data_IF_822984000936
#
_entry.id   IF_822984000936
#
_cell.length_a   1.000
_cell.length_b   1.000
_cell.length_c   1.000
_cell.angle_alpha   90.00
_cell.angle_beta   90.00
_cell.angle_gamma   90.00
#
_symmetry.space_group_name_H-M   'P 1'
#
loop_
_entity.id
_entity.type
_entity.pdbx_description
1 polymer ?
#
# COMPACT_ATOMS: atom_id res chain seq x y z
N UNK A 1 4.23 38.30 3.56
CA UNK A 1 5.15 37.40 4.81
C UNK A 1 4.87 36.14 4.01
N UNK A 2 6.17 35.64 4.00
CA UNK A 2 6.49 34.22 2.98
C UNK A 2 6.66 33.41 4.14
N UNK A 3 5.93 32.71 3.44
CA UNK A 3 5.35 31.60 4.99
C UNK A 3 6.90 30.40 4.51
N UNK A 4 7.95 29.93 5.20
CA UNK A 4 8.74 28.72 5.31
C UNK A 4 8.25 27.52 4.32
N UNK A 5 9.30 27.13 3.70
CA UNK A 5 8.50 25.88 2.80
C UNK A 5 8.27 24.58 3.74
N UNK A 6 7.30 24.15 3.47
CA UNK A 6 7.24 22.61 3.78
C UNK A 6 5.84 22.21 5.04
N UNK A 7 5.31 23.66 5.18
CA UNK A 7 4.03 23.48 6.39
C UNK A 7 2.81 24.12 5.70
N UNK A 8 2.04 23.17 5.33
CA UNK A 8 0.90 23.22 4.65
C UNK A 8 0.26 23.84 5.29
N UNK A 9 -0.72 24.94 4.69
CA UNK A 9 -1.90 25.81 5.68
C UNK A 9 -2.73 25.09 6.38
N UNK A 10 -2.96 23.65 6.04
CA UNK A 10 -4.05 21.99 6.76
C UNK A 10 -3.31 21.98 8.45
N UNK A 11 -2.02 22.79 8.70
CA UNK A 11 -1.57 22.26 9.79
C UNK A 11 -1.40 23.45 10.75
N UNK A 12 -2.61 24.32 10.86
CA UNK A 12 -2.51 25.18 11.58
C UNK A 12 -2.68 24.91 13.02
N UNK A 13 -1.46 24.89 14.10
CA UNK A 13 -1.49 24.04 15.05
C UNK A 13 -1.45 25.05 15.89
N UNK A 14 -2.02 26.71 15.85
CA UNK A 14 -2.02 27.67 16.82
C UNK A 14 -2.53 27.11 17.77
N UNK A 15 -4.17 26.96 17.14
CA UNK A 15 -4.96 26.26 18.63
C UNK A 15 -4.55 25.14 18.97
N UNK A 16 -3.30 24.47 18.70
CA UNK A 16 -3.34 22.98 19.28
C UNK A 16 -2.46 23.03 20.82
N UNK A 17 -2.53 22.26 21.39
CA UNK A 17 -2.16 22.71 23.00
C UNK A 17 -1.25 22.09 23.35
N UNK A 18 -0.15 21.92 22.17
CA UNK A 18 0.89 21.53 21.52
C UNK A 18 1.85 22.69 21.27
N UNK A 19 1.08 24.17 20.86
CA UNK A 19 1.91 24.80 20.39
C UNK A 19 3.41 25.70 20.80
N UNK A 20 3.03 25.56 22.33
CA UNK A 20 3.55 26.01 23.21
C UNK A 20 5.12 24.83 23.59
N UNK A 21 5.02 24.29 23.03
CA UNK A 21 5.67 22.88 23.76
C UNK A 21 6.76 22.60 23.12
N UNK A 22 8.15 22.25 23.79
CA UNK A 22 9.76 21.98 23.39
C UNK A 22 9.12 20.41 22.91
N UNK A 23 9.91 19.99 22.32
CA UNK A 23 10.05 18.60 21.84
C UNK A 23 10.23 17.32 23.05
N UNK A 24 11.08 17.53 24.01
CA UNK A 24 10.88 16.92 25.53
C UNK A 24 9.43 17.08 25.67
N UNK A 25 9.07 18.21 26.14
CA UNK A 25 7.82 18.13 26.86
C UNK A 25 6.61 17.56 26.47
N UNK A 26 6.87 17.42 24.90
CA UNK A 26 5.73 17.30 24.11
C UNK A 26 5.77 15.45 24.26
N UNK A 27 6.95 14.79 24.31
CA UNK A 27 7.25 13.29 24.42
C UNK A 27 6.54 12.99 26.02
N UNK A 28 7.10 14.01 26.72
CA UNK A 28 6.73 13.81 28.82
C UNK A 28 5.32 13.80 28.69
N UNK A 29 4.22 15.06 27.78
CA UNK A 29 3.13 14.85 28.10
C UNK A 29 2.19 13.45 28.15
N UNK A 30 1.47 13.87 29.28
CA UNK A 30 0.43 12.54 29.66
C UNK A 30 -0.89 11.93 28.12
N UNK A 31 -0.77 13.22 27.51
CA UNK A 31 -1.72 13.39 26.28
C UNK A 31 -1.16 12.72 25.15
N UNK A 32 0.28 12.59 25.20
CA UNK A 32 1.18 12.08 24.29
C UNK A 32 1.15 10.80 24.22
N UNK A 33 0.98 9.97 22.65
CA UNK A 33 1.62 8.54 23.07
C UNK A 33 2.23 8.41 22.12
N UNK A 34 3.45 7.47 22.26
CA UNK A 34 4.11 6.79 21.43
C UNK A 34 3.16 5.44 20.83
N UNK A 35 3.48 5.28 19.34
CA UNK A 35 2.57 4.49 18.72
C UNK A 35 3.73 3.77 17.96
N UNK A 36 2.91 2.47 17.72
CA UNK A 36 3.39 1.49 16.48
C UNK A 36 2.45 1.64 15.64
N UNK A 37 2.65 1.67 14.27
CA UNK A 37 1.63 1.91 13.02
C UNK A 37 1.77 0.89 12.17
N UNK A 38 0.79 -0.11 11.84
CA UNK A 38 0.56 -0.95 10.67
C UNK A 38 -0.07 -0.83 9.40
N UNK A 39 0.31 -1.63 8.57
CA UNK A 39 -0.86 -1.32 7.16
C UNK A 39 -0.46 -2.17 6.72
N UNK A 40 -1.51 -2.46 6.20
CA UNK A 40 -0.99 -3.58 4.32
C UNK A 40 -1.94 -3.07 3.57
N UNK A 41 -0.68 -2.53 2.51
CA UNK A 41 -1.19 -2.02 1.57
C UNK A 41 -0.90 -2.91 0.26
N UNK A 42 -2.59 -2.65 -0.47
CA UNK A 42 -2.40 -3.50 -1.79
C UNK A 42 -1.37 -3.91 -2.47
N UNK A 43 -1.09 -5.16 -3.16
CA UNK A 43 0.01 -4.83 -4.49
C UNK A 43 -0.67 -4.41 -5.42
N UNK A 44 0.18 -3.77 -6.26
CA UNK A 44 -0.63 -3.03 -7.10
C UNK A 44 -0.90 -1.94 -7.27
N UNK A 45 -0.84 -1.26 -5.88
CA UNK A 45 -1.50 0.27 -5.55
C UNK A 45 -0.73 1.35 -6.28
N UNK A 46 -1.38 2.31 -6.52
CA UNK A 46 -1.19 3.69 -7.24
C UNK A 46 -1.02 5.07 -6.10
N UNK A 47 -0.54 5.73 -6.30
CA UNK A 47 0.08 7.06 -5.82
C UNK A 47 -1.23 7.29 -5.30
N UNK A 48 -1.51 7.90 -4.14
CA UNK A 48 -2.76 8.28 -3.88
C UNK A 48 -4.08 7.42 -3.44
N UNK A 49 -3.69 6.39 -3.69
CA UNK A 49 -5.06 5.19 -3.02
C UNK A 49 -4.62 5.09 -1.99
N UNK A 50 -5.84 4.76 -1.09
CA UNK A 50 -5.85 4.87 0.30
C UNK A 50 -5.76 2.91 0.99
N UNK A 51 -5.78 3.07 2.22
CA UNK A 51 -6.16 2.27 2.80
C UNK A 51 -5.57 2.42 4.19
N UNK A 52 -6.31 1.24 5.04
CA UNK A 52 -6.28 1.25 6.54
C UNK A 52 -5.27 1.23 7.22
N UNK A 53 -5.13 1.80 8.32
CA UNK A 53 -3.57 2.06 9.08
C UNK A 53 -4.77 1.13 10.58
N UNK A 54 -3.44 0.30 11.23
CA UNK A 54 -3.76 -0.22 12.39
C UNK A 54 -3.09 0.58 13.76
N UNK A 55 -3.14 0.62 14.42
CA UNK A 55 -2.45 1.86 15.64
C UNK A 55 -2.71 1.02 16.87
N UNK A 56 -1.66 0.74 17.87
CA UNK A 56 -0.80 0.12 18.83
C UNK A 56 0.05 1.08 19.43
N UNK A 57 -0.85 1.26 20.73
CA UNK A 57 -0.10 2.44 22.14
C UNK A 57 0.70 1.37 22.71
N UNK A 58 2.07 2.39 22.77
CA UNK A 58 3.76 1.21 23.59
C UNK A 58 3.29 1.67 24.81
N UNK A 59 3.31 3.34 25.37
CA UNK A 59 3.24 4.31 26.61
C UNK A 59 1.68 4.33 26.96
N UNK A 60 0.55 3.98 26.05
CA UNK A 60 -0.30 4.45 26.61
C UNK A 60 -1.30 3.39 27.11
N UNK A 61 -2.38 3.84 27.73
CA UNK A 61 -3.39 3.01 28.01
C UNK A 61 -4.65 3.12 27.40
N UNK A 62 -4.70 3.88 26.62
CA UNK A 62 -6.23 4.34 25.92
C UNK A 62 -5.40 5.35 24.57
N UNK A 63 -6.32 4.85 23.80
CA UNK A 63 -5.71 5.46 21.83
C UNK A 63 -7.29 6.37 21.58
N UNK A 64 -8.80 6.23 22.87
CA UNK A 64 -9.76 6.94 22.65
C UNK A 64 -9.45 8.62 22.81
N UNK A 65 -10.17 9.29 21.85
CA UNK A 65 -9.89 10.71 21.05
C UNK A 65 -8.87 11.47 20.52
N UNK A 66 -7.72 10.15 20.31
CA UNK A 66 -6.01 10.21 19.90
C UNK A 66 -6.75 10.51 17.92
N UNK A 67 -5.77 11.55 17.85
CA UNK A 67 -5.34 11.89 16.24
C UNK A 67 -3.82 11.29 16.50
N UNK A 68 -3.72 10.90 14.72
CA UNK A 68 -2.24 10.18 14.60
C UNK A 68 -1.68 11.61 13.83
N UNK A 69 -0.99 12.18 14.02
CA UNK A 69 0.12 12.89 13.31
C UNK A 69 0.51 11.98 12.24
N UNK A 70 0.96 13.27 11.04
CA UNK A 70 1.63 12.62 9.59
C UNK A 70 2.63 11.71 10.00
N UNK A 71 2.48 10.59 9.39
CA UNK A 71 3.53 9.23 9.91
C UNK A 71 3.93 8.50 8.27
N UNK A 72 5.67 8.83 8.46
CA UNK A 72 6.00 7.52 7.18
C UNK A 72 5.81 6.20 7.38
N UNK A 73 5.06 5.51 6.14
CA UNK A 73 5.35 3.94 6.48
C UNK A 73 6.21 3.42 5.56
N UNK A 74 7.23 2.31 5.81
CA UNK A 74 8.00 1.87 5.12
C UNK A 74 7.84 0.28 5.50
N UNK A 75 8.39 -0.49 4.23
CA UNK A 75 8.17 -1.99 4.25
C UNK A 75 9.36 -2.50 5.59
N UNK A 76 8.57 -3.13 5.83
CA UNK A 76 9.79 -4.20 7.21
C UNK A 76 9.06 -3.74 8.22
N UNK A 77 9.94 -4.11 9.46
CA UNK A 77 9.77 -4.06 10.75
C UNK A 77 10.45 -2.41 10.91
N UNK A 78 10.17 -1.64 12.07
CA UNK A 78 10.52 -0.22 12.35
C UNK A 78 11.78 -0.15 12.55
N UNK A 79 12.60 0.43 11.64
CA UNK A 79 14.05 0.51 11.42
C UNK A 79 14.59 0.90 12.01
N UNK A 80 15.69 0.94 13.10
CA UNK A 80 16.59 2.00 13.91
C UNK A 80 17.04 3.05 13.31
N UNK A 81 17.61 3.89 13.17
CA UNK A 81 17.96 5.17 13.55
C UNK A 81 19.25 5.05 12.39
N UNK A 82 20.16 4.04 12.49
CA UNK A 82 20.76 3.51 11.44
C UNK A 82 20.79 2.57 10.84
N UNK A 83 19.91 1.80 10.65
CA UNK A 83 19.50 1.04 9.60
C UNK A 83 19.37 1.38 7.64
N UNK A 84 19.89 1.00 7.33
CA UNK A 84 19.02 1.24 5.53
C UNK A 84 17.97 1.59 5.73
N UNK A 85 17.67 2.78 5.51
CA UNK A 85 15.94 3.31 5.13
C UNK A 85 15.81 2.73 4.43
N UNK A 86 14.41 1.26 4.43
CA UNK A 86 13.61 1.77 3.40
C UNK A 86 12.71 2.61 2.74
N UNK A 87 12.41 2.63 1.02
CA UNK A 87 11.82 3.43 0.66
C UNK A 87 10.36 3.69 1.35
N UNK A 88 9.62 5.19 1.93
CA UNK A 88 8.52 5.60 1.78
C UNK A 88 7.38 4.82 1.41
N UNK A 89 6.54 4.00 1.19
CA UNK A 89 5.39 3.74 0.46
C UNK A 89 4.37 4.60 1.15
N UNK A 90 3.88 5.00 1.82
CA UNK A 90 2.93 5.67 2.38
C UNK A 90 2.88 6.45 3.19
N UNK A 91 1.93 7.38 3.63
CA UNK A 91 1.98 8.29 4.77
C UNK A 91 0.73 7.99 5.51
N UNK A 92 0.77 7.92 6.53
CA UNK A 92 -1.09 8.01 7.82
C UNK A 92 -0.80 9.24 8.57
N UNK A 93 -2.01 9.59 8.37
CA UNK A 93 -2.39 10.57 9.27
C UNK A 93 -4.38 10.46 9.48
N UNK A 94 -4.61 10.84 10.68
CA UNK A 94 -5.94 10.70 10.73
C UNK A 94 -6.76 10.54 12.45
N UNK A 95 -8.18 10.88 12.67
CA UNK A 95 -8.62 10.46 13.92
C UNK A 95 -8.59 8.56 13.95
N UNK A 96 -7.99 8.12 15.34
CA UNK A 96 -8.04 7.31 15.39
C UNK A 96 -9.16 6.31 16.35
N UNK A 97 -9.99 5.61 15.69
CA UNK A 97 -11.09 4.81 15.94
C UNK A 97 -10.65 3.52 16.86
N UNK A 98 -11.37 3.87 17.91
CA UNK A 98 -11.55 2.59 19.15
C UNK A 98 -12.60 1.89 19.16
N UNK A 99 -12.53 0.24 19.30
CA UNK A 99 -13.63 -0.50 19.45
C UNK A 99 -14.39 0.33 20.65
N UNK A 100 -15.29 0.68 20.66
CA UNK A 100 -16.12 1.52 22.01
C UNK A 100 -16.78 0.38 23.36
N UNK A 101 -16.86 -0.84 23.18
CA UNK A 101 -16.71 -2.10 23.81
C UNK A 101 -15.30 -2.42 24.27
N UNK A 102 -14.28 -1.83 24.13
CA UNK A 102 -12.78 -2.14 24.77
C UNK A 102 -12.77 -1.74 25.85
N UNK A 103 -12.41 -2.39 27.03
CA UNK A 103 -12.27 -2.38 28.28
C UNK A 103 -10.80 -1.49 28.70
N UNK A 104 -10.50 -0.57 29.15
CA UNK A 104 -9.27 0.08 29.82
C UNK A 104 -8.29 -0.77 30.46
N UNK A 105 -6.70 -2.12 29.79
CA UNK A 105 -6.25 -2.74 30.45
C UNK A 105 -6.72 -4.13 31.19
N UNK A 106 -7.43 -4.62 29.86
CA UNK A 106 -8.28 -5.94 29.75
C UNK A 106 -8.36 -6.23 28.55
N UNK A 107 -7.22 -7.20 28.19
CA UNK A 107 -7.58 -7.19 26.27
C UNK A 107 -8.30 -8.81 26.49
N UNK A 108 -9.46 -9.00 26.33
CA UNK A 108 -10.52 -9.84 26.01
C UNK A 108 -10.49 -9.76 24.62
N UNK A 109 -10.41 -11.29 24.11
CA UNK A 109 -10.30 -11.38 22.29
C UNK A 109 -9.64 -10.01 21.49
N UNK A 110 -8.60 -9.90 22.07
CA UNK A 110 -7.99 -8.78 21.14
C UNK A 110 -8.22 -7.41 21.18
N UNK A 111 -9.69 -6.99 21.87
CA UNK A 111 -10.33 -6.07 21.94
C UNK A 111 -9.79 -5.28 23.17
N UNK A 112 -9.25 -3.97 22.84
CA UNK A 112 -8.44 -3.46 24.01
C UNK A 112 -8.52 -1.95 23.88
N UNK A 113 -8.47 -1.09 24.26
CA UNK A 113 -8.57 1.00 24.11
C UNK A 113 -7.19 1.48 23.57
N UNK A 114 -5.75 0.76 24.02
CA UNK A 114 -4.87 1.03 23.33
C UNK A 114 -4.40 0.29 22.19
N UNK A 115 -5.56 -0.36 21.33
CA UNK A 115 -6.00 -0.57 20.28
C UNK A 115 -6.68 0.17 19.33
N UNK A 116 -6.39 0.75 17.81
CA UNK A 116 -6.98 1.69 17.06
C UNK A 116 -6.71 1.39 16.12
N UNK A 117 -8.00 1.76 14.71
CA UNK A 117 -7.59 1.97 13.18
C UNK A 117 -7.83 3.24 13.21
N UNK A 118 -7.71 3.21 11.96
CA UNK A 118 -7.61 4.86 11.09
C UNK A 118 -8.28 4.08 9.98
N UNK A 119 -9.20 4.58 9.50
CA UNK A 119 -10.38 4.04 8.68
C UNK A 119 -9.91 5.07 7.21
N UNK A 120 -9.40 4.65 6.27
CA UNK A 120 -8.61 5.35 5.03
C UNK A 120 -7.93 6.32 5.08
N UNK A 121 -7.42 6.15 6.47
CA UNK A 121 -6.04 6.92 7.12
C UNK A 121 -5.21 7.31 6.64
N UNK A 122 -4.09 6.04 5.70
CA UNK A 122 -3.48 5.71 4.89
C UNK A 122 -3.03 6.33 3.25
N UNK A 123 -2.56 6.65 2.63
CA UNK A 123 -2.32 7.50 1.28
C UNK A 123 -0.83 6.42 0.67
N UNK A 124 -1.07 6.18 -0.50
CA UNK A 124 0.44 5.38 -0.53
C UNK A 124 0.94 6.93 -1.74
N UNK A 125 2.11 6.85 -1.40
CA UNK A 125 3.14 7.92 -2.00
C UNK A 125 3.92 7.19 -2.91
N UNK A 126 3.87 6.03 -2.78
CA UNK A 126 5.07 4.83 -3.91
C UNK A 126 3.71 4.26 -4.88
N UNK A 127 4.09 3.70 -6.28
CA UNK A 127 3.27 2.96 -6.32
C UNK A 127 5.08 1.76 -6.42
N UNK A 128 3.10 0.50 -6.21
CA UNK A 128 3.55 -0.45 -5.45
C UNK A 128 3.50 -1.95 -6.76
N UNK A 129 4.44 -2.03 -7.65
CA UNK A 129 4.43 -3.25 -8.72
C UNK A 129 3.94 -4.71 -7.88
N UNK A 130 3.28 -5.01 -8.79
CA UNK A 130 2.53 -6.57 -9.27
C UNK A 130 3.55 -7.46 -9.29
N UNK A 131 4.42 -8.54 -8.90
CA UNK A 131 5.38 -9.47 -8.83
C UNK A 131 4.48 -10.67 -9.69
N UNK A 132 5.22 -11.07 -10.14
CA UNK A 132 4.76 -13.04 -10.49
C UNK A 132 6.48 -13.81 -10.27
N UNK A 133 6.40 -14.55 -9.14
CA UNK A 133 7.54 -15.10 -9.22
C UNK A 133 7.35 -16.37 -9.50
N UNK A 134 8.38 -16.83 -10.43
CA UNK A 134 8.30 -18.48 -10.49
C UNK A 134 9.27 -19.43 -9.87
N UNK A 135 8.26 -20.54 -8.79
CA UNK A 135 9.18 -21.25 -8.21
C UNK A 135 10.43 -22.01 -8.64
N UNK A 136 10.31 -22.36 -10.13
CA UNK A 136 11.44 -23.13 -10.86
C UNK A 136 11.87 -22.16 -12.24
N UNK A 137 12.90 -21.36 -11.78
CA UNK A 137 13.58 -20.34 -12.63
C UNK A 137 13.19 -20.92 -14.42
N UNK A 138 13.01 -19.89 -15.43
CA UNK A 138 12.79 -20.73 -16.94
C UNK A 138 13.04 -19.27 -17.83
N UNK A 139 13.94 -19.02 -18.39
CA UNK A 139 13.84 -17.96 -19.36
C UNK A 139 12.49 -18.09 -20.47
N UNK A 140 12.72 -19.50 -20.91
CA UNK A 140 11.26 -19.88 -21.66
C UNK A 140 10.24 -19.52 -21.32
N UNK A 141 10.01 -20.04 -20.18
CA UNK A 141 8.31 -19.69 -19.57
C UNK A 141 8.61 -18.17 -19.38
N UNK A 142 9.27 -17.59 -18.41
CA UNK A 142 9.10 -16.35 -18.51
C UNK A 142 8.18 -15.58 -19.86
N UNK A 143 9.02 -15.84 -20.89
CA UNK A 143 8.98 -15.30 -21.95
C UNK A 143 7.47 -15.99 -22.68
N UNK A 144 7.02 -16.93 -22.52
CA UNK A 144 5.75 -17.50 -23.23
C UNK A 144 4.73 -16.90 -22.09
N UNK A 145 4.73 -16.95 -20.67
CA UNK A 145 3.85 -16.05 -19.59
C UNK A 145 3.63 -14.61 -20.01
N UNK A 146 4.74 -13.98 -20.61
CA UNK A 146 4.96 -12.40 -21.21
C UNK A 146 4.29 -12.44 -22.50
N UNK A 147 4.61 -13.22 -23.18
CA UNK A 147 3.62 -13.45 -24.47
C UNK A 147 2.13 -13.24 -23.87
N UNK A 148 1.48 -14.62 -23.62
CA UNK A 148 0.29 -14.80 -23.16
C UNK A 148 -0.37 -13.90 -22.53
N UNK A 149 0.46 -13.17 -21.51
CA UNK A 149 -0.67 -11.94 -20.77
C UNK A 149 -0.61 -10.59 -21.39
N UNK A 150 0.38 -10.52 -22.52
CA UNK A 150 0.29 -9.32 -23.10
C UNK A 150 -0.44 -9.47 -24.57
N UNK A 151 -0.84 -10.67 -25.06
CA UNK A 151 -1.66 -11.08 -25.65
C UNK A 151 -2.44 -11.24 -25.32
N UNK A 152 -3.27 -11.30 -24.41
CA UNK A 152 -4.50 -10.92 -23.91
C UNK A 152 -4.95 -9.55 -23.35
N UNK A 153 -4.05 -9.34 -23.09
CA UNK A 153 -4.66 -7.73 -21.98
C UNK A 153 -3.10 -6.61 -22.82
N UNK A 154 -3.63 -6.85 -24.11
CA UNK A 154 -2.44 -5.54 -24.81
C UNK A 154 -2.99 -4.19 -23.89
N UNK A 155 -1.60 -3.68 -24.14
CA UNK A 155 -1.03 -2.86 -23.44
C UNK A 155 -2.12 -1.32 -24.08
N UNK A 156 -2.68 -0.26 -24.01
CA UNK A 156 -3.14 1.17 -24.60
C UNK A 156 -1.97 1.81 -25.47
N UNK A 157 -1.78 3.15 -26.02
CA UNK A 157 -1.23 3.82 -26.30
C UNK A 157 -1.21 4.74 -24.80
N UNK A 158 -2.33 4.99 -24.23
CA UNK A 158 -2.72 4.99 -22.83
C UNK A 158 -1.84 5.04 -21.48
N UNK A 159 -1.60 3.66 -22.02
CA UNK A 159 -0.43 2.85 -20.86
C UNK A 159 0.53 3.07 -20.98
N UNK A 160 1.63 3.40 -19.92
CA UNK A 160 2.69 4.02 -19.74
C UNK A 160 3.84 2.83 -19.96
N UNK A 161 3.23 1.34 -20.25
CA UNK A 161 4.41 0.28 -19.64
C UNK A 161 3.78 -0.85 -20.62
N UNK A 162 4.19 -1.94 -21.20
CA UNK A 162 3.49 -3.46 -21.20
C UNK A 162 2.87 -3.49 -20.28
N UNK A 163 1.78 -4.23 -20.47
CA UNK A 163 0.90 -5.10 -19.25
C UNK A 163 1.93 -6.19 -18.58
N UNK A 164 2.71 -6.91 -19.02
CA UNK A 164 3.66 -7.85 -18.53
C UNK A 164 5.06 -7.41 -19.17
N UNK A 165 6.27 -7.79 -18.03
CA UNK A 165 7.38 -7.42 -18.49
C UNK A 165 8.26 -8.64 -17.93
N UNK A 166 9.08 -9.22 -18.94
CA UNK A 166 9.84 -10.17 -17.99
C UNK A 166 11.21 -9.49 -17.40
N UNK A 167 11.33 -9.28 -16.19
CA UNK A 167 13.21 -8.68 -15.42
C UNK A 167 14.04 -10.00 -15.75
N UNK A 168 13.82 -11.11 -15.13
CA UNK A 168 14.80 -12.21 -15.39
C UNK A 168 14.26 -13.61 -16.14
N UNK A 169 14.95 -14.84 -15.40
CA UNK A 169 14.06 -16.18 -15.17
C UNK A 169 13.17 -16.27 -14.43
N UNK A 170 12.85 -15.70 -13.85
CA UNK A 170 12.19 -15.93 -12.51
C UNK A 170 10.88 -15.21 -12.12
N UNK A 171 11.31 -13.66 -12.61
CA UNK A 171 10.86 -12.46 -12.27
C UNK A 171 9.77 -11.84 -13.30
N UNK A 172 8.41 -11.55 -13.09
CA UNK A 172 8.02 -11.14 -14.02
C UNK A 172 6.81 -9.89 -13.43
N UNK A 173 7.08 -8.85 -14.02
CA UNK A 173 6.70 -7.45 -13.66
C UNK A 173 4.96 -7.49 -14.38
N UNK A 174 4.02 -7.36 -13.47
CA UNK A 174 2.97 -6.94 -13.63
C UNK A 174 1.87 -5.46 -13.90
N UNK A 175 1.94 -4.60 -14.49
CA UNK A 175 1.18 -3.30 -14.79
C UNK A 175 -0.39 -3.78 -15.05
N UNK A 176 -1.00 -3.04 -14.42
CA UNK A 176 -2.74 -3.01 -14.47
C UNK A 176 -2.79 -1.93 -15.57
N UNK A 177 -3.49 -2.55 -16.46
CA UNK A 177 -4.25 -1.73 -18.18
C UNK A 177 -5.17 -0.55 -17.30
N UNK A 178 -5.35 0.32 -18.42
CA UNK A 178 -6.01 1.23 -17.74
C UNK A 178 -7.72 0.84 -17.53
N UNK A 179 -8.01 0.08 -18.42
CA UNK A 179 -9.48 -0.92 -18.26
C UNK A 179 -9.80 -1.26 -17.10
N UNK A 180 -8.90 -2.03 -16.23
CA UNK A 180 -9.08 -2.75 -14.57
C UNK A 180 -8.22 -2.06 -13.88
N UNK A 181 -8.23 -0.49 -13.96
CA UNK A 181 -7.75 0.26 -12.68
C UNK A 181 -8.74 0.03 -11.86
N UNK A 182 -9.76 -0.23 -11.73
CA UNK A 182 -11.01 -0.30 -10.81
C UNK A 182 -11.19 -1.41 -10.66
N UNK A 183 -11.06 -2.71 -11.39
CA UNK A 183 -11.12 -4.49 -11.09
C UNK A 183 -9.85 -4.84 -11.54
N UNK A 184 -9.04 -4.26 -10.17
CA UNK A 184 -7.91 -4.85 -10.30
C UNK A 184 -7.95 -6.34 -9.54
N UNK A 185 -8.52 -6.75 -8.75
CA UNK A 185 -8.71 -8.18 -8.18
C UNK A 185 -9.40 -8.85 -8.97
N UNK A 186 -10.56 -8.48 -10.10
CA UNK A 186 -10.41 -9.22 -11.17
C UNK A 186 -9.46 -9.47 -12.48
N UNK A 187 -8.67 -8.29 -12.47
CA UNK A 187 -7.35 -8.74 -13.41
C UNK A 187 -6.46 -9.41 -13.11
N UNK A 188 -6.41 -9.71 -11.48
CA UNK A 188 -5.53 -10.62 -10.99
C UNK A 188 -5.79 -11.97 -11.21
N UNK A 189 -6.63 -12.19 -11.25
CA UNK A 189 -7.72 -13.22 -11.32
C UNK A 189 -7.72 -13.75 -12.28
N UNK A 190 -7.95 -13.04 -13.90
CA UNK A 190 -7.91 -13.68 -14.89
C UNK A 190 -6.27 -13.82 -15.58
N UNK A 191 -5.46 -12.96 -14.93
CA UNK A 191 -4.11 -13.49 -15.52
C UNK A 191 -3.65 -14.91 -14.62
N UNK A 192 -3.85 -14.91 -13.97
CA UNK A 192 -3.71 -16.43 -12.58
C UNK A 192 -4.14 -17.49 -13.41
N UNK A 193 -5.49 -17.48 -14.15
CA UNK A 193 -5.87 -18.56 -14.55
C UNK A 193 -5.80 -18.79 -16.39
N UNK A 194 -4.19 -17.79 -16.84
CA UNK A 194 -4.24 -17.56 -17.94
C UNK A 194 -3.30 -18.83 -18.63
N UNK A 195 -4.14 -19.50 -19.86
CA UNK A 195 -2.94 -20.47 -19.83
C UNK A 195 -1.71 -19.90 -21.06
N UNK A 196 -0.49 -20.84 -20.56
CA UNK A 196 0.80 -20.26 -21.35
C UNK A 196 0.93 -21.20 -22.20
N UNK A 197 0.28 -22.64 -22.55
CA UNK A 197 0.31 -22.98 -24.76
C UNK A 197 0.07 -22.47 -24.86
N UNK A 198 1.30 -21.67 -25.75
CA UNK A 198 1.04 -21.51 -27.09
C UNK A 198 1.63 -21.93 -27.98
N UNK A 199 1.63 -23.21 -28.25
CA UNK A 199 2.09 -24.13 -29.46
C UNK A 199 1.32 -23.38 -30.69
N UNK A 200 0.46 -23.11 -30.77
CA UNK A 200 0.08 -22.42 -32.28
C UNK A 200 -0.24 -20.99 -31.96
N UNK A 201 0.17 -19.93 -32.02
CA UNK A 201 -0.53 -18.20 -32.06
C UNK A 201 -1.29 -18.34 -33.34
N UNK A 202 -1.41 -19.17 -34.49
CA UNK A 202 -1.90 -18.49 -35.54
C UNK A 202 -3.70 -19.52 -35.32
N UNK A 203 -3.49 -20.41 -34.53
CA UNK A 203 -4.71 -20.98 -34.04
C UNK A 203 -6.06 -20.11 -33.46
N UNK A 204 -5.57 -19.33 -32.42
CA UNK A 204 -5.85 -18.49 -32.03
C UNK A 204 -6.79 -17.27 -32.69
N UNK A 205 -5.71 -16.89 -33.95
CA UNK A 205 -6.11 -15.47 -34.27
C UNK A 205 -6.88 -15.85 -35.60
N UNK A 206 -7.52 -17.54 -36.47
CA UNK A 206 -7.84 -18.13 -36.81
C UNK A 206 -9.84 -17.88 -36.29
N UNK A 207 -9.35 -18.48 -34.42
CA UNK A 207 -11.09 -18.65 -33.71
C UNK A 207 -11.38 -17.26 -33.99
N UNK A 208 -11.12 -16.03 -33.69
CA UNK A 208 -11.59 -14.65 -33.93
C UNK A 208 -11.68 -14.27 -35.34
N UNK A 209 -11.43 -14.50 -36.37
CA UNK A 209 -11.74 -13.94 -37.77
C UNK A 209 -12.73 -15.21 -37.89
N UNK A 210 -12.80 -16.44 -38.02
CA UNK A 210 -14.04 -17.30 -38.19
C UNK A 210 -15.55 -17.25 -36.97
N UNK A 211 -15.24 -15.82 -36.52
CA UNK A 211 -16.61 -16.09 -35.54
C UNK A 211 -17.30 -14.40 -35.42
N UNK A 212 -16.59 -13.61 -36.51
CA UNK A 212 -17.37 -12.89 -37.22
C UNK A 212 -18.01 -13.07 -38.39
#
# INVERSE_FOLDING_TARGET
MMGLNGVSIANDNTQSPLYSKSPRQLLRDPNTAAVIIQAAVPAGSTVGDSFDVYVRAINATSLEGGKLWTTELRIGPPASFNDRQAHILGKAAGPIFVNPFAQPGVETNGVSQNIGRILDGGYVTMETEIQIYLDNPSHQRVRQMVGAINSAFPARPTDRRQTARGVDDSLIYINIPYDYKERREDFLQLVSHLTIDQSFPEVYAQRYATAL
#
